data_IF_317806050120
#
_entry.id   IF_317806050120
#
_cell.length_a   1.000
_cell.length_b   1.000
_cell.length_c   1.000
_cell.angle_alpha   90.00
_cell.angle_beta   90.00
_cell.angle_gamma   90.00
#
_symmetry.space_group_name_H-M   'P 1'
#
loop_
_entity.id
_entity.type
_entity.pdbx_description
1 polymer ?
#
# COMPACT_ATOMS: atom_id res chain seq x y z
N UNK A 1 5.45 11.19 19.29
CA UNK A 1 4.53 11.71 17.99
C UNK A 1 4.60 11.38 17.42
N UNK A 2 4.36 10.09 16.28
CA UNK A 2 4.45 10.07 15.00
C UNK A 2 3.99 11.23 14.17
N UNK A 3 4.78 11.83 13.10
CA UNK A 3 4.21 12.82 12.23
C UNK A 3 3.85 12.40 10.86
N UNK A 4 3.38 13.49 10.07
CA UNK A 4 2.98 13.10 9.05
C UNK A 4 3.98 12.71 7.85
N UNK A 5 4.20 11.89 7.07
CA UNK A 5 5.49 11.96 6.15
C UNK A 5 5.03 12.87 5.31
N UNK A 6 4.05 14.06 4.73
CA UNK A 6 4.45 14.89 4.12
C UNK A 6 4.42 16.49 5.12
N UNK A 7 4.81 16.11 6.46
CA UNK A 7 5.51 17.33 6.90
C UNK A 7 7.12 16.99 7.02
N UNK A 8 7.42 15.87 6.37
CA UNK A 8 8.76 15.88 6.00
C UNK A 8 9.62 16.88 5.02
N UNK A 9 10.77 16.87 4.82
CA UNK A 9 11.34 17.76 3.90
C UNK A 9 12.08 17.02 2.92
N UNK A 10 11.96 17.42 1.67
CA UNK A 10 12.00 16.62 0.17
C UNK A 10 13.66 16.25 0.59
N UNK A 11 14.17 15.27 0.36
CA UNK A 11 15.36 13.98 0.60
C UNK A 11 15.42 13.53 1.75
N UNK A 12 14.29 13.67 2.97
CA UNK A 12 14.51 12.95 3.80
C UNK A 12 14.22 11.27 4.06
N UNK A 13 15.19 10.70 4.50
CA UNK A 13 14.77 9.10 4.31
C UNK A 13 13.64 8.67 4.91
N UNK A 14 13.30 7.26 4.09
CA UNK A 14 11.50 6.51 5.02
C UNK A 14 12.23 5.12 4.95
N UNK A 15 11.62 4.21 5.41
CA UNK A 15 12.15 2.99 5.27
C UNK A 15 10.31 2.73 5.12
N UNK A 16 10.21 1.64 4.09
CA UNK A 16 8.66 1.42 3.43
C UNK A 16 8.85 0.12 2.71
N UNK A 17 8.31 -0.95 3.12
CA UNK A 17 8.33 -2.20 2.21
C UNK A 17 9.79 -3.01 2.40
N UNK A 18 9.82 -4.12 2.27
CA UNK A 18 11.01 -4.50 2.37
C UNK A 18 11.09 -5.63 1.00
N UNK A 19 13.01 -5.99 0.74
CA UNK A 19 13.26 -7.02 -0.19
C UNK A 19 14.05 -7.50 0.08
N UNK A 20 14.52 -8.94 -0.45
CA UNK A 20 15.50 -9.72 -0.38
C UNK A 20 15.86 -9.47 -2.33
N UNK A 21 17.11 -9.89 -2.17
CA UNK A 21 17.73 -10.45 -3.74
C UNK A 21 18.33 -11.72 -3.22
N UNK A 22 17.64 -12.65 -4.74
CA UNK A 22 17.84 -14.30 -4.13
C UNK A 22 17.40 -14.88 -3.34
N UNK A 23 18.41 -15.47 -2.18
CA UNK A 23 18.21 -16.31 -1.31
C UNK A 23 18.74 -15.46 0.22
N UNK A 24 18.77 -13.82 -0.51
CA UNK A 24 19.51 -13.21 0.78
C UNK A 24 18.40 -12.85 1.97
N UNK A 25 18.83 -12.53 3.31
CA UNK A 25 17.92 -12.38 3.99
C UNK A 25 16.90 -11.09 3.49
N UNK A 26 16.05 -10.66 4.42
CA UNK A 26 14.77 -10.13 3.72
C UNK A 26 15.59 -8.36 4.66
N UNK A 27 15.69 -7.33 3.85
CA UNK A 27 15.74 -6.17 4.40
C UNK A 27 14.95 -5.21 3.97
N UNK A 28 14.92 -4.25 5.05
CA UNK A 28 14.12 -2.58 4.55
C UNK A 28 14.62 -1.91 3.56
N UNK A 29 13.53 -1.64 2.03
CA UNK A 29 13.75 -0.65 1.33
C UNK A 29 13.77 0.52 2.28
N UNK A 30 14.71 1.56 2.13
CA UNK A 30 15.27 2.98 2.23
C UNK A 30 14.77 3.53 1.13
N UNK A 31 13.51 4.49 0.96
CA UNK A 31 13.69 5.34 0.36
C UNK A 31 13.69 7.08 0.88
N UNK A 32 13.83 7.76 -0.53
CA UNK A 32 14.14 9.21 -0.33
C UNK A 32 12.34 9.72 -0.92
N UNK A 33 12.45 10.81 -0.06
CA UNK A 33 11.57 12.01 -0.55
C UNK A 33 11.91 12.72 -1.90
N UNK A 34 11.19 11.91 -2.96
CA UNK A 34 11.76 12.85 -4.40
C UNK A 34 10.68 14.38 -4.30
N UNK A 35 9.28 13.64 -4.12
CA UNK A 35 8.58 15.48 -3.83
C UNK A 35 7.37 15.21 -3.18
N UNK A 36 6.90 16.40 -2.94
CA UNK A 36 5.12 16.44 -2.47
C UNK A 36 4.13 16.90 -3.22
N UNK A 37 3.13 16.00 -4.02
CA UNK A 37 2.15 16.95 -4.57
C UNK A 37 2.73 16.94 -6.30
N UNK A 38 3.58 15.99 -6.65
CA UNK A 38 4.22 16.25 -7.71
C UNK A 38 3.42 16.20 -8.79
N UNK A 39 3.72 17.27 -9.92
CA UNK A 39 2.91 17.47 -10.98
C UNK A 39 2.20 16.56 -11.96
N UNK A 40 1.28 16.18 -11.98
CA UNK A 40 1.01 14.95 -13.14
C UNK A 40 0.89 13.55 -12.46
N UNK A 41 1.31 13.61 -11.11
CA UNK A 41 1.08 12.44 -10.29
C UNK A 41 -0.12 12.70 -9.17
N UNK A 42 -0.62 11.90 -8.57
CA UNK A 42 -2.06 12.16 -7.28
C UNK A 42 -2.24 12.75 -6.96
N UNK A 43 -3.08 13.33 -6.33
CA UNK A 43 -3.03 14.58 -5.29
C UNK A 43 -3.17 14.05 -4.30
N UNK A 44 -2.40 14.71 -3.11
CA UNK A 44 -2.14 14.70 -1.72
C UNK A 44 -1.15 13.40 -1.51
N UNK A 45 -0.31 13.38 -2.85
CA UNK A 45 1.00 12.59 -2.49
C UNK A 45 2.13 12.35 -2.12
N UNK A 46 2.91 11.85 -1.83
CA UNK A 46 4.49 11.62 -1.23
C UNK A 46 5.02 10.76 -2.46
N UNK A 47 5.58 11.29 -3.38
CA UNK A 47 6.78 10.74 -3.99
C UNK A 47 8.39 10.32 -3.46
N UNK A 48 8.28 9.23 -3.74
CA UNK A 48 9.75 8.67 -3.38
C UNK A 48 10.40 7.68 -3.97
N UNK A 49 11.52 7.55 -4.01
CA UNK A 49 12.68 6.77 -4.86
C UNK A 49 13.49 6.46 -3.89
N UNK A 50 14.04 5.27 -4.14
CA UNK A 50 14.97 4.52 -3.67
C UNK A 50 15.86 5.36 -3.28
N UNK A 51 16.62 5.14 -1.91
CA UNK A 51 18.07 6.05 -1.33
C UNK A 51 19.23 5.47 -2.60
N UNK A 52 19.39 3.96 -2.69
CA UNK A 52 20.25 3.66 -3.21
C UNK A 52 19.39 2.49 -4.72
N UNK A 53 20.46 2.30 -5.59
CA UNK A 53 20.20 0.85 -6.13
C UNK A 53 20.03 -0.58 -5.15
N UNK A 54 18.86 -1.06 -5.52
CA UNK A 54 18.22 -1.90 -4.44
C UNK A 54 18.47 -3.54 -5.07
N UNK A 55 18.38 -3.59 -6.29
CA UNK A 55 18.83 -4.82 -7.28
C UNK A 55 20.09 -4.52 -8.64
N UNK A 56 20.86 -4.89 -9.32
CA UNK A 56 20.73 -5.60 -10.48
C UNK A 56 19.81 -6.41 -11.26
N UNK A 57 18.95 -5.55 -12.44
CA UNK A 57 18.16 -6.63 -13.63
C UNK A 57 18.09 -5.68 -14.69
N UNK A 58 17.93 -7.14 -15.70
CA UNK A 58 17.52 -6.50 -16.97
C UNK A 58 16.30 -5.73 -17.12
N UNK A 59 16.20 -4.70 -18.02
CA UNK A 59 15.02 -4.19 -18.51
C UNK A 59 14.16 -5.45 -18.86
N UNK A 60 14.13 -5.99 -20.10
CA UNK A 60 13.56 -7.21 -20.63
C UNK A 60 14.07 -8.25 -21.25
N UNK A 61 13.66 -9.16 -21.26
CA UNK A 61 14.25 -10.23 -21.84
C UNK A 61 14.67 -10.42 -23.67
N UNK A 62 15.42 -11.02 -23.76
CA UNK A 62 15.62 -10.90 -25.67
C UNK A 62 14.23 -11.65 -26.20
N UNK A 63 13.63 -11.39 -27.39
CA UNK A 63 13.15 -12.18 -27.63
C UNK A 63 13.23 -13.23 -28.99
N UNK A 64 13.46 -14.33 -28.82
CA UNK A 64 13.98 -15.20 -29.76
C UNK A 64 13.20 -15.39 -31.15
N UNK A 65 12.16 -15.13 -31.06
CA UNK A 65 11.15 -15.06 -32.30
C UNK A 65 10.57 -14.13 -32.85
N UNK A 66 10.64 -13.17 -32.50
CA UNK A 66 10.24 -11.41 -32.06
C UNK A 66 11.44 -11.11 -34.20
N UNK A 67 10.51 -10.86 -34.81
CA UNK A 67 10.55 -10.40 -36.19
C UNK A 67 12.36 -9.46 -36.54
N UNK A 68 12.24 -8.26 -35.47
CA UNK A 68 12.87 -7.21 -35.32
C UNK A 68 14.14 -8.02 -34.61
N UNK A 69 15.68 -7.95 -35.19
CA UNK A 69 16.87 -8.52 -35.08
C UNK A 69 17.26 -7.85 -33.95
N UNK A 70 16.93 -6.66 -33.32
CA UNK A 70 17.45 -5.83 -32.32
C UNK A 70 16.87 -6.98 -31.38
N UNK A 71 15.67 -6.69 -30.96
CA UNK A 71 14.54 -7.01 -29.99
C UNK A 71 14.99 -8.74 -29.59
N UNK A 72 15.21 -9.04 -31.16
CA UNK A 72 15.63 -11.12 -30.50
C UNK A 72 16.78 -11.02 -29.86
N UNK A 73 17.88 -9.95 -30.45
CA UNK A 73 19.07 -10.35 -29.59
C UNK A 73 19.43 -9.57 -27.75
N UNK A 74 18.42 -8.29 -27.94
CA UNK A 74 18.81 -7.43 -27.09
C UNK A 74 17.47 -7.26 -26.20
N UNK A 75 16.40 -7.64 -26.30
CA UNK A 75 14.74 -7.49 -25.69
C UNK A 75 14.66 -6.33 -26.14
N UNK A 76 13.08 -5.78 -25.56
CA UNK A 76 12.25 -4.86 -25.98
C UNK A 76 12.46 -3.48 -24.71
N UNK A 77 12.82 -2.23 -25.75
CA UNK A 77 12.87 -1.29 -24.92
C UNK A 77 11.57 0.00 -24.67
N UNK A 78 10.26 -1.04 -25.45
CA UNK A 78 8.82 -0.35 -25.16
C UNK A 78 8.57 -0.29 -23.56
N UNK A 79 8.92 0.46 -22.50
CA UNK A 79 8.00 0.47 -21.01
C UNK A 79 6.97 -0.42 -20.44
N UNK A 80 5.93 -0.09 -21.62
CA UNK A 80 4.75 -1.07 -21.45
C UNK A 80 4.72 -2.45 -21.49
N UNK A 81 5.58 -2.53 -22.56
CA UNK A 81 5.47 -4.38 -22.55
C UNK A 81 6.95 -5.09 -21.19
N UNK A 82 7.57 -3.88 -20.95
CA UNK A 82 8.76 -4.68 -20.40
C UNK A 82 8.24 -5.83 -19.15
N UNK A 83 9.59 -6.72 -19.12
CA UNK A 83 9.16 -7.43 -18.14
C UNK A 83 9.32 -7.35 -16.81
N UNK A 84 10.32 -5.86 -16.61
CA UNK A 84 10.52 -5.48 -15.28
C UNK A 84 9.57 -4.36 -14.44
N UNK A 85 8.87 -3.71 -15.53
CA UNK A 85 7.41 -2.81 -15.16
C UNK A 85 6.61 -4.10 -14.77
N UNK A 86 6.55 -5.29 -15.18
CA UNK A 86 5.78 -6.58 -14.81
C UNK A 86 5.89 -6.62 -13.07
N UNK A 87 7.18 -7.30 -13.47
CA UNK A 87 7.67 -7.76 -12.14
C UNK A 87 7.64 -6.75 -10.89
N UNK A 88 7.82 -5.93 -10.89
CA UNK A 88 7.50 -4.29 -10.30
C UNK A 88 6.48 -4.42 -9.45
N UNK A 89 5.15 -4.71 -10.26
CA UNK A 89 4.01 -4.22 -9.75
C UNK A 89 3.13 -5.56 -9.42
N UNK A 90 3.74 -6.83 -9.15
CA UNK A 90 3.54 -8.16 -8.84
C UNK A 90 4.12 -8.91 -7.80
N UNK A 91 3.06 -9.63 -6.98
CA UNK A 91 3.43 -10.15 -5.78
C UNK A 91 3.43 -12.17 -6.08
N UNK A 92 3.81 -12.96 -5.87
CA UNK A 92 3.81 -14.23 -5.37
C UNK A 92 4.46 -14.65 -6.68
N UNK A 93 4.22 -15.84 -6.98
CA UNK A 93 4.54 -16.45 -7.97
C UNK A 93 3.71 -17.38 -8.63
N UNK A 94 3.67 -17.98 -9.87
CA UNK A 94 4.06 -17.42 -10.82
C UNK A 94 3.64 -15.56 -11.35
N UNK A 95 4.10 -14.64 -11.82
CA UNK A 95 4.17 -13.56 -11.91
C UNK A 95 3.91 -12.80 -13.47
N UNK A 96 4.91 -13.52 -14.04
CA UNK A 96 5.36 -13.56 -15.68
C UNK A 96 3.98 -13.75 -16.43
N UNK A 97 3.42 -12.63 -17.47
CA UNK A 97 2.51 -13.08 -18.17
C UNK A 97 3.25 -12.75 -19.68
N UNK A 98 2.94 -13.20 -20.71
CA UNK A 98 3.90 -12.42 -21.98
C UNK A 98 2.52 -11.38 -22.50
N UNK A 99 3.48 -9.92 -22.82
CA UNK A 99 2.75 -8.84 -23.02
C UNK A 99 2.19 -8.91 -24.58
N UNK A 100 3.25 -9.55 -25.19
CA UNK A 100 2.72 -9.13 -26.46
C UNK A 100 3.19 -10.93 -27.37
N UNK A 101 2.68 -11.28 -28.79
CA UNK A 101 2.48 -12.36 -29.26
C UNK A 101 4.51 -12.98 -29.51
N UNK A 102 5.24 -12.28 -28.89
CA UNK A 102 6.82 -12.81 -29.47
C UNK A 102 7.48 -12.24 -27.84
N UNK A 103 6.78 -12.22 -26.58
CA UNK A 103 7.08 -11.74 -25.21
C UNK A 103 7.97 -13.05 -24.68
N UNK A 104 9.10 -12.35 -24.46
CA UNK A 104 9.69 -13.95 -23.58
C UNK A 104 10.08 -13.52 -22.19
N UNK A 105 10.06 -15.09 -21.50
CA UNK A 105 10.04 -15.17 -19.93
C UNK A 105 11.51 -14.36 -19.70
N UNK A 106 11.76 -13.45 -18.50
CA UNK A 106 13.17 -12.60 -18.40
C UNK A 106 13.79 -14.24 -17.32
N UNK A 107 14.23 -15.47 -17.95
CA UNK A 107 14.99 -15.82 -17.76
C UNK A 107 16.54 -15.87 -17.62
N UNK A 108 17.45 -16.91 -16.83
CA UNK A 108 18.40 -16.18 -17.11
C UNK A 108 19.88 -16.16 -18.90
N UNK A 109 18.51 -17.09 -19.55
CA UNK A 109 19.32 -16.91 -20.73
C UNK A 109 18.50 -15.71 -21.81
N UNK A 110 17.91 -15.14 -21.00
CA UNK A 110 17.10 -14.36 -21.84
C UNK A 110 17.94 -12.54 -21.58
N UNK A 111 18.54 -12.64 -20.40
CA UNK A 111 19.33 -11.88 -19.88
C UNK A 111 20.98 -11.96 -20.61
N UNK A 112 21.66 -10.52 -20.38
CA UNK A 112 23.03 -10.88 -20.64
C UNK A 112 23.94 -11.40 -19.28
N UNK A 113 23.29 -11.53 -18.24
CA UNK A 113 24.13 -12.14 -17.13
C UNK A 113 22.96 -13.32 -16.56
N UNK A 114 23.38 -14.13 -15.76
CA UNK A 114 22.43 -14.93 -14.45
C UNK A 114 21.74 -13.99 -13.61
N UNK A 115 21.14 -13.35 -14.05
CA UNK A 115 19.88 -12.15 -13.13
C UNK A 115 18.81 -12.13 -14.02
N UNK A 116 17.88 -13.37 -14.53
CA UNK A 116 16.81 -13.67 -14.57
C UNK A 116 15.46 -13.32 -13.21
N UNK A 117 14.85 -13.23 -13.47
CA UNK A 117 13.86 -13.03 -12.50
C UNK A 117 12.69 -13.63 -12.25
N UNK A 118 12.26 -14.37 -13.38
CA UNK A 118 11.27 -15.43 -13.34
C UNK A 118 10.71 -16.62 -12.65
N UNK A 119 11.60 -16.78 -11.82
CA UNK A 119 12.16 -17.75 -11.13
C UNK A 119 11.88 -17.52 -9.54
N UNK A 120 11.84 -15.83 -9.19
CA UNK A 120 12.11 -15.03 -7.59
C UNK A 120 10.35 -14.76 -7.78
N UNK A 121 9.81 -14.06 -6.52
CA UNK A 121 8.91 -13.63 -6.26
C UNK A 121 8.65 -11.88 -6.87
N UNK A 122 7.89 -11.89 -7.42
CA UNK A 122 7.81 -10.30 -8.06
C UNK A 122 7.59 -9.36 -6.77
N UNK A 123 8.32 -8.13 -6.72
CA UNK A 123 8.90 -6.81 -5.92
C UNK A 123 8.08 -7.28 -5.29
N UNK A 124 6.31 -6.95 -4.96
CA UNK A 124 5.52 -6.90 -4.29
C UNK A 124 5.24 -7.92 -2.73
N UNK A 125 5.93 -9.03 -2.69
CA UNK A 125 5.68 -10.18 -2.30
C UNK A 125 5.75 -9.73 -0.93
N UNK A 126 7.08 -9.45 -0.55
CA UNK A 126 7.69 -8.84 0.60
C UNK A 126 6.99 -7.14 1.83
N UNK A 127 5.92 -7.03 0.54
CA UNK A 127 5.18 -6.38 1.12
C UNK A 127 4.03 -6.46 2.08
N UNK A 128 3.85 -5.56 3.27
CA UNK A 128 2.59 -5.90 4.03
C UNK A 128 1.20 -4.85 3.73
N UNK A 129 0.10 -5.62 3.84
CA UNK A 129 -1.41 -5.76 3.22
C UNK A 129 -1.45 -4.05 3.60
N UNK A 130 -0.72 -3.65 4.53
CA UNK A 130 -1.17 -1.88 4.78
C UNK A 130 0.05 -1.29 3.99
N UNK A 131 1.08 -1.41 3.86
CA UNK A 131 2.13 -1.33 2.97
C UNK A 131 1.44 -1.24 1.47
N UNK A 132 0.47 -1.98 0.71
CA UNK A 132 0.06 -2.31 -0.27
C UNK A 132 -0.71 -0.92 -0.23
N UNK A 133 -1.59 -0.93 0.92
CA UNK A 133 -2.86 -0.47 0.61
C UNK A 133 -2.72 1.09 1.14
N UNK A 134 -1.74 1.60 1.25
CA UNK A 134 -1.22 3.03 0.89
C UNK A 134 -0.56 3.77 0.02
N UNK A 135 0.24 2.93 -1.05
CA UNK A 135 0.38 2.92 -2.16
C UNK A 135 -0.27 3.42 -3.02
N UNK A 136 -0.26 4.45 -3.83
CA UNK A 136 -1.83 4.88 -5.18
C UNK A 136 -0.52 4.78 -6.81
N UNK A 137 -2.03 4.02 -6.81
CA UNK A 137 -2.01 4.07 -8.49
C UNK A 137 -1.48 5.50 -8.80
N UNK A 138 -0.11 5.16 -10.14
CA UNK A 138 0.01 6.34 -10.99
C UNK A 138 -0.49 6.15 -12.24
N UNK A 139 -0.55 7.25 -12.71
CA UNK A 139 -0.83 7.34 -14.08
C UNK A 139 0.54 7.82 -14.78
N UNK A 140 1.06 7.21 -15.72
CA UNK A 140 2.80 7.90 -16.31
C UNK A 140 2.44 7.74 -17.77
N UNK A 141 2.79 8.81 -18.28
CA UNK A 141 3.69 8.78 -19.25
C UNK A 141 4.57 8.48 -19.77
N UNK A 142 4.51 7.68 -21.02
CA UNK A 142 5.87 6.58 -21.04
C UNK A 142 6.13 6.82 -22.61
N UNK A 143 7.29 7.43 -23.30
CA UNK A 143 8.06 7.29 -24.24
C UNK A 143 8.06 6.33 -25.49
N UNK A 144 8.10 6.38 -26.32
CA UNK A 144 7.89 4.88 -27.44
C UNK A 144 9.38 5.54 -28.55
N UNK A 145 9.86 4.42 -28.95
CA UNK A 145 10.82 4.53 -29.88
C UNK A 145 9.85 4.49 -31.36
N UNK A 146 10.86 5.33 -32.22
CA UNK A 146 10.65 5.66 -33.65
C UNK A 146 10.61 4.51 -34.71
N UNK A 147 11.49 3.72 -34.19
CA UNK A 147 12.32 2.56 -34.98
C UNK A 147 10.99 1.31 -35.39
N UNK A 148 10.54 0.58 -34.14
CA UNK A 148 9.55 -0.11 -34.47
C UNK A 148 7.88 0.07 -33.90
N UNK A 149 8.15 1.73 -32.93
CA UNK A 149 6.41 1.61 -32.19
C UNK A 149 6.11 3.29 -32.49
N UNK A 150 6.15 3.54 -33.58
CA UNK A 150 5.88 5.17 -34.38
C UNK A 150 6.38 6.57 -33.77
N UNK A 151 7.27 6.29 -32.31
CA UNK A 151 7.05 7.25 -31.58
C UNK A 151 6.29 7.76 -30.71
N UNK A 152 5.95 8.91 -30.29
CA UNK A 152 5.17 9.63 -29.55
C UNK A 152 4.91 9.04 -28.27
N UNK A 153 4.56 8.96 -27.28
CA UNK A 153 4.14 8.63 -25.69
C UNK A 153 2.51 7.95 -25.58
N UNK A 154 2.36 6.47 -25.06
CA UNK A 154 0.99 6.41 -24.26
C UNK A 154 1.27 6.32 -22.53
N UNK A 155 0.43 5.88 -22.08
CA UNK A 155 0.13 5.94 -20.96
C UNK A 155 0.20 4.59 -19.75
N UNK A 156 0.99 4.39 -18.35
CA UNK A 156 0.49 2.88 -18.36
C UNK A 156 -0.18 3.45 -16.76
N UNK A 157 -0.54 2.53 -15.93
CA UNK A 157 -0.87 2.60 -14.92
C UNK A 157 0.23 1.61 -13.62
N UNK A 158 0.78 2.14 -12.64
CA UNK A 158 1.91 1.55 -12.24
C UNK A 158 1.62 1.79 -10.37
N UNK A 159 1.79 0.98 -9.42
CA UNK A 159 1.71 1.21 -8.06
C UNK A 159 3.49 1.80 -7.91
N UNK A 160 4.64 1.11 -8.28
CA UNK A 160 6.03 0.80 -8.43
C UNK A 160 6.69 1.28 -9.80
N UNK A 161 7.11 2.65 -10.52
CA UNK A 161 7.72 2.46 -11.40
C UNK A 161 9.09 3.06 -11.62
N UNK A 162 9.75 3.13 -12.47
CA UNK A 162 11.17 4.23 -12.98
C UNK A 162 10.83 5.27 -13.02
N UNK A 163 11.74 6.38 -13.14
CA UNK A 163 11.96 7.69 -13.27
C UNK A 163 12.06 7.64 -14.66
N UNK A 164 11.74 8.86 -15.63
CA UNK A 164 12.31 8.79 -17.18
C UNK A 164 13.04 9.99 -16.95
N UNK A 165 13.56 10.10 -18.54
CA UNK A 165 14.52 11.08 -18.48
C UNK A 165 14.04 12.97 -18.51
N UNK A 166 13.20 13.13 -18.33
CA UNK A 166 12.36 14.36 -17.54
C UNK A 166 12.15 14.50 -16.56
N UNK A 167 12.31 13.27 -15.47
CA UNK A 167 11.76 13.65 -14.19
C UNK A 167 13.09 13.91 -13.38
N UNK A 168 14.30 13.22 -14.62
CA UNK A 168 15.99 12.92 -13.75
C UNK A 168 16.15 14.29 -14.20
N UNK A 169 15.78 15.02 -15.27
CA UNK A 169 16.12 16.68 -15.82
C UNK A 169 17.62 16.29 -16.70
N UNK A 170 17.16 15.32 -17.53
CA UNK A 170 17.96 14.97 -18.55
C UNK A 170 16.88 15.51 -20.09
N UNK A 171 17.97 15.07 -21.07
CA UNK A 171 17.27 15.25 -22.67
C UNK A 171 15.85 14.62 -22.87
N UNK A 172 14.24 15.27 -23.25
CA UNK A 172 13.77 14.17 -23.72
C UNK A 172 13.46 13.50 -24.89
N UNK A 173 13.25 12.42 -24.98
CA UNK A 173 13.15 11.56 -26.41
C UNK A 173 12.18 12.69 -27.08
N UNK A 174 12.28 12.10 -28.48
CA UNK A 174 11.41 12.50 -29.42
C UNK A 174 9.64 12.83 -29.30
N UNK A 175 9.62 11.79 -28.59
CA UNK A 175 8.63 11.73 -27.88
C UNK A 175 7.84 12.40 -26.94
N UNK A 176 8.77 13.52 -26.58
CA UNK A 176 8.46 14.47 -25.77
C UNK A 176 8.54 14.31 -24.14
N UNK A 177 7.75 15.46 -23.25
CA UNK A 177 8.13 14.96 -21.86
C UNK A 177 7.82 13.80 -20.83
N UNK A 178 7.85 12.81 -20.56
CA UNK A 178 7.37 11.55 -19.85
C UNK A 178 7.07 12.84 -18.25
N UNK A 179 6.79 13.98 -18.00
CA UNK A 179 6.64 13.86 -16.71
C UNK A 179 7.12 15.20 -16.33
N UNK A 180 7.25 15.71 -15.12
CA UNK A 180 8.07 16.99 -14.57
C UNK A 180 9.37 16.75 -14.20
N UNK A 181 9.81 17.71 -13.57
CA UNK A 181 11.44 17.42 -13.45
C UNK A 181 11.05 16.93 -11.69
N UNK A 182 11.87 16.07 -11.02
CA UNK A 182 11.62 16.46 -9.45
C UNK A 182 12.90 16.31 -8.67
N UNK A 183 12.01 17.67 -7.39
CA UNK A 183 13.41 18.84 -7.44
C UNK A 183 14.59 17.90 -6.91
N UNK A 184 14.50 16.64 -6.47
CA UNK A 184 15.42 16.18 -5.62
C UNK A 184 17.16 15.90 -6.50
N UNK A 185 16.81 16.20 -8.21
CA UNK A 185 17.48 16.46 -9.52
C UNK A 185 17.65 17.71 -9.76
N UNK A 186 19.09 17.89 -9.60
CA UNK A 186 19.17 19.44 -9.82
C UNK A 186 20.38 19.54 -10.90
N UNK A 187 21.08 18.23 -10.73
CA UNK A 187 22.51 18.32 -12.25
C UNK A 187 23.49 16.89 -12.08
N UNK A 188 23.94 16.97 -12.64
CA UNK A 188 24.59 15.20 -12.43
C UNK A 188 24.96 14.35 -11.15
N UNK A 189 25.80 15.33 -10.39
CA UNK A 189 25.53 14.78 -9.15
C UNK A 189 24.66 14.45 -8.34
N UNK A 190 23.36 14.92 -7.90
CA UNK A 190 21.64 14.51 -7.89
C UNK A 190 21.54 13.27 -8.55
N UNK A 191 22.15 12.84 -9.65
CA UNK A 191 21.95 11.81 -10.17
C UNK A 191 22.63 10.32 -10.07
N UNK A 192 23.73 10.67 -9.53
CA UNK A 192 24.32 9.67 -8.86
C UNK A 192 24.11 8.85 -7.87
N UNK A 193 23.99 7.40 -8.08
CA UNK A 193 23.68 6.52 -7.12
C UNK A 193 24.24 5.33 -6.67
N UNK A 194 24.87 4.80 -5.87
CA UNK A 194 25.25 3.70 -5.63
C UNK A 194 24.32 2.66 -5.22
N UNK A 195 25.00 1.60 -5.21
CA UNK A 195 24.20 -0.04 -4.93
C UNK A 195 23.80 0.00 -3.52
N UNK A 196 22.59 -0.47 -2.44
CA UNK A 196 23.39 -1.11 -1.29
C UNK A 196 23.90 -2.50 -0.80
N UNK A 197 24.43 -2.22 0.17
CA UNK A 197 25.33 -4.02 0.58
C UNK A 197 24.77 -4.83 0.02
N UNK A 198 23.53 -5.11 0.52
CA UNK A 198 23.14 -6.41 -0.39
C UNK A 198 22.42 -6.91 -1.41
N UNK A 199 22.53 -5.87 -2.74
CA UNK A 199 22.76 -5.56 -4.01
C UNK A 199 24.35 -6.29 -4.60
N UNK A 200 25.24 -5.44 -3.80
CA UNK A 200 26.65 -5.89 -4.10
C UNK A 200 26.75 -7.69 -3.65
N UNK A 201 26.38 -7.67 -2.27
CA UNK A 201 26.39 -9.20 -1.68
C UNK A 201 25.65 -10.29 -2.64
N UNK A 202 24.66 -10.47 -2.99
CA UNK A 202 24.01 -11.36 -3.29
C UNK A 202 23.44 -11.03 -4.91
N UNK A 203 23.61 -9.98 -5.62
CA UNK A 203 23.33 -10.25 -7.06
C UNK A 203 23.98 -11.37 -7.79
N UNK A 204 23.59 -11.79 -8.68
CA UNK A 204 24.30 -12.66 -9.58
C UNK A 204 24.91 -12.21 -10.66
N UNK A 205 25.15 -11.24 -11.22
CA UNK A 205 25.38 -10.21 -11.95
C UNK A 205 27.43 -10.68 -11.31
N UNK A 206 27.91 -10.80 -12.96
CA UNK A 206 29.36 -10.77 -12.27
C UNK A 206 29.65 -9.74 -12.77
N UNK A 207 29.21 -8.88 -13.43
CA UNK A 207 29.64 -7.19 -13.62
C UNK A 207 28.77 -6.34 -12.58
N UNK A 208 29.61 -5.49 -11.58
CA UNK A 208 28.86 -5.06 -10.42
C UNK A 208 29.43 -4.05 -9.62
N UNK A 209 29.37 -3.12 -9.11
CA UNK A 209 29.61 -2.12 -8.19
C UNK A 209 31.06 -2.65 -7.02
N UNK A 210 31.70 -1.80 -6.43
CA UNK A 210 32.35 -1.98 -5.50
C UNK A 210 31.50 -1.49 -4.55
N UNK A 211 31.67 -1.81 -3.54
CA UNK A 211 31.16 -1.41 -2.57
C UNK A 211 31.33 0.19 -2.32
N UNK A 212 29.56 1.04 -2.19
CA UNK A 212 30.42 2.31 -2.39
C UNK A 212 30.15 3.22 -3.66
N UNK A 213 30.78 2.53 -4.46
CA UNK A 213 31.02 2.65 -5.91
C UNK A 213 29.83 3.13 -6.81
N UNK A 214 29.64 4.21 -7.67
CA UNK A 214 28.31 4.75 -8.12
C UNK A 214 28.20 3.77 -9.68
N UNK A 215 27.44 3.50 -9.46
CA UNK A 215 26.41 2.39 -10.89
C UNK A 215 25.10 3.70 -11.65
N UNK A 216 25.32 2.60 -12.95
CA UNK A 216 24.30 3.07 -13.34
C UNK A 216 22.85 2.43 -12.77
N UNK A 217 21.84 3.31 -14.01
CA UNK A 217 20.39 2.75 -13.23
C UNK A 217 19.18 2.88 -14.47
N UNK A 218 18.35 2.52 -14.55
CA UNK A 218 17.21 1.70 -15.77
C UNK A 218 16.22 3.55 -15.40
N UNK A 219 15.87 3.73 -16.34
CA UNK A 219 14.62 4.63 -16.49
C UNK A 219 13.95 3.93 -17.15
N UNK A 220 12.11 4.35 -17.25
CA UNK A 220 11.35 3.72 -17.88
C UNK A 220 11.86 4.49 -19.43
N UNK A 221 12.35 5.33 -19.63
CA UNK A 221 12.53 6.11 -21.69
C UNK A 221 13.44 5.14 -22.31
N UNK A 222 12.44 4.69 -23.27
CA UNK A 222 13.28 4.65 -24.25
C UNK A 222 14.19 4.92 -25.21
N UNK A 223 16.04 4.38 -25.53
CA UNK A 223 15.71 5.62 -26.57
C UNK A 223 15.41 5.36 -28.13
N UNK A 224 14.99 6.51 -28.18
CA UNK A 224 14.27 6.75 -29.38
C UNK A 224 14.60 6.13 -30.62
N UNK A 225 15.89 6.45 -31.01
CA UNK A 225 16.57 6.01 -32.15
C UNK A 225 16.85 4.21 -32.47
N UNK A 226 16.32 3.49 -31.28
CA UNK A 226 16.63 1.75 -31.61
C UNK A 226 15.62 1.21 -30.65
N UNK A 227 15.64 -0.02 -31.31
CA UNK A 227 14.06 -0.93 -30.57
C UNK A 227 14.61 -1.61 -29.52
N UNK A 228 16.15 -1.42 -28.73
CA UNK A 228 15.88 -2.51 -27.70
C UNK A 228 17.19 -1.90 -26.54
N UNK A 229 17.56 -0.26 -27.21
CA UNK A 229 18.23 0.18 -26.04
C UNK A 229 17.40 1.00 -24.93
N UNK A 230 17.64 1.07 -23.92
CA UNK A 230 16.94 1.56 -22.64
C UNK A 230 17.35 2.81 -22.13
N UNK A 231 17.33 4.07 -21.63
CA UNK A 231 17.90 5.80 -20.71
C UNK A 231 17.83 4.48 -19.58
N UNK A 232 19.41 4.83 -19.50
CA UNK A 232 19.76 4.89 -18.00
C UNK A 232 20.60 6.09 -17.56
N UNK A 233 20.65 6.38 -16.17
CA UNK A 233 22.14 7.37 -15.82
C UNK A 233 22.95 6.44 -15.23
N UNK A 234 24.02 7.17 -16.00
CA UNK A 234 25.30 6.69 -15.98
C UNK A 234 26.25 6.93 -14.25
N UNK A 235 27.12 6.31 -14.83
CA UNK A 235 28.24 6.83 -12.89
C UNK A 235 28.23 7.97 -12.91
N UNK A 236 28.87 9.23 -14.03
CA UNK A 236 29.10 10.06 -13.95
C UNK A 236 27.38 11.38 -13.61
N UNK A 237 26.50 10.52 -13.14
CA UNK A 237 25.31 11.38 -13.44
C UNK A 237 24.70 11.49 -15.05
N UNK A 238 25.39 11.70 -15.91
CA UNK A 238 24.87 11.89 -17.70
C UNK A 238 24.13 10.80 -18.20
N UNK A 239 23.01 11.14 -18.73
CA UNK A 239 22.32 10.22 -20.04
C UNK A 239 23.61 9.48 -20.20
N UNK A 240 22.79 7.96 -20.77
CA UNK A 240 23.20 7.02 -21.92
C UNK A 240 21.86 6.05 -21.87
N UNK A 241 22.79 4.81 -22.98
CA UNK A 241 21.40 4.09 -23.19
C UNK A 241 22.16 2.67 -23.17
N UNK A 242 21.41 1.31 -23.27
CA UNK A 242 22.16 -0.14 -23.19
C UNK A 242 21.06 -0.56 -23.51
N UNK A 243 21.41 -1.80 -23.95
CA UNK A 243 20.38 -3.17 -24.02
C UNK A 243 19.11 -3.04 -22.98
N UNK A 244 18.09 -3.37 -23.80
CA UNK A 244 17.05 -3.63 -22.42
C UNK A 244 17.45 -5.44 -21.75
N UNK A 245 17.97 -6.28 -22.29
CA UNK A 245 18.03 -7.53 -21.91
C UNK A 245 19.77 -7.83 -20.72
N UNK A 246 20.29 -6.36 -20.36
CA UNK A 246 21.57 -6.16 -19.56
C UNK A 246 21.16 -6.07 -18.26
N UNK A 247 21.65 -8.00 -17.54
CA UNK A 247 21.33 -7.76 -16.48
C UNK A 247 22.47 -7.20 -14.97
N UNK A 248 22.77 -6.25 -15.84
CA UNK A 248 23.54 -6.22 -14.75
C UNK A 248 23.34 -4.24 -14.48
N UNK A 249 22.37 -3.70 -14.78
CA UNK A 249 22.23 -2.34 -14.15
C UNK A 249 21.14 -1.98 -13.59
N UNK A 250 21.18 -1.10 -12.78
CA UNK A 250 20.47 -0.59 -11.35
C UNK A 250 19.02 -0.43 -11.20
N UNK A 251 18.47 -1.22 -10.47
CA UNK A 251 17.34 -1.08 -10.25
C UNK A 251 16.94 0.18 -9.15
N UNK A 252 16.03 1.34 -9.47
CA UNK A 252 16.51 2.69 -8.43
C UNK A 252 14.75 3.10 -9.08
N UNK A 253 13.64 2.01 -8.17
CA UNK A 253 12.12 2.70 -8.83
C UNK A 253 11.47 3.89 -7.44
N UNK A 254 10.61 4.13 -7.95
CA UNK A 254 9.98 5.33 -7.19
C UNK A 254 8.52 4.63 -7.25
N UNK A 255 7.54 4.94 -5.99
CA UNK A 255 6.22 4.73 -6.12
C UNK A 255 6.13 6.22 -5.12
N UNK A 256 4.05 6.08 -5.49
CA UNK A 256 3.71 7.49 -4.45
C UNK A 256 2.66 6.91 -3.44
N UNK A 257 2.91 7.60 -2.61
CA UNK A 257 2.12 7.26 -1.22
C UNK A 257 1.48 8.05 -0.61
N UNK A 258 -0.10 7.74 -0.05
CA UNK A 258 -0.41 8.86 0.58
C UNK A 258 0.30 9.64 1.43
N UNK A 259 -0.63 10.99 1.32
CA UNK A 259 0.09 11.98 2.05
C UNK A 259 0.12 12.02 3.57
N UNK A 260 -1.22 11.75 3.76
CA UNK A 260 -1.58 11.80 5.35
C UNK A 260 -0.79 10.31 6.46
N UNK A 261 -0.23 9.35 5.31
CA UNK A 261 0.59 8.05 6.28
C UNK A 261 1.49 8.85 7.19
N UNK A 262 1.95 8.37 8.36
CA UNK A 262 2.02 8.40 9.79
C UNK A 262 3.78 7.75 9.89
N UNK A 263 4.79 8.63 10.31
CA UNK A 263 5.73 8.11 10.20
C UNK A 263 6.28 8.58 11.75
N UNK A 264 7.85 7.66 12.16
CA UNK A 264 8.30 8.07 13.43
C UNK A 264 8.93 9.68 13.36
N UNK A 265 8.24 9.97 14.68
CA UNK A 265 9.23 11.50 15.24
C UNK A 265 11.18 11.74 14.90
N UNK A 266 11.12 11.01 14.98
CA UNK A 266 13.04 10.94 14.63
C UNK A 266 13.38 9.89 13.21
N UNK A 267 14.67 10.14 13.06
CA UNK A 267 15.16 9.00 11.91
C UNK A 267 15.97 7.79 13.05
N UNK A 268 16.52 6.98 12.49
CA UNK A 268 16.90 5.78 13.54
C UNK A 268 18.78 5.74 12.68
N UNK A 269 19.31 4.64 13.03
CA UNK A 269 20.61 4.84 12.76
C UNK A 269 20.92 4.72 11.45
N UNK A 270 20.18 4.79 10.28
CA UNK A 270 20.21 4.75 8.92
C UNK A 270 19.87 6.53 8.69
N UNK A 271 19.36 6.79 9.28
CA UNK A 271 19.28 8.29 9.31
C UNK A 271 17.61 8.43 8.61
N UNK A 272 17.08 7.18 8.66
CA UNK A 272 15.64 6.91 7.58
C UNK A 272 14.08 6.80 9.34
N UNK A 273 13.16 7.34 9.01
CA UNK A 273 11.97 7.56 9.70
C UNK A 273 11.60 6.31 9.17
N UNK A 274 10.75 5.43 9.76
CA UNK A 274 10.07 4.51 10.18
C UNK A 274 8.64 5.26 9.52
N UNK A 275 7.78 3.96 8.68
CA UNK A 275 6.36 4.00 8.53
C UNK A 275 5.57 3.78 9.91
N UNK A 276 4.68 4.33 9.63
CA UNK A 276 4.11 3.47 11.35
C UNK A 276 2.72 3.52 10.95
N UNK A 277 2.13 2.47 10.67
CA UNK A 277 0.44 1.93 10.50
C UNK A 277 0.43 1.89 11.80
N UNK A 278 -0.38 2.78 12.60
CA UNK A 278 -1.49 2.37 13.34
C UNK A 278 -2.56 1.25 12.94
N UNK A 279 -2.56 0.52 13.91
CA UNK A 279 -3.50 -0.97 13.76
C UNK A 279 -5.03 0.26 14.41
N UNK A 280 -5.64 0.36 13.52
CA UNK A 280 -6.96 0.87 13.97
C UNK A 280 -7.56 -0.37 13.37
N UNK A 281 -7.96 -1.19 14.77
CA UNK A 281 -8.91 -2.33 14.98
C UNK A 281 -10.02 -1.50 14.28
N UNK A 282 -10.49 -1.01 13.02
CA UNK A 282 -11.81 -0.68 12.89
C UNK A 282 -12.59 -1.83 12.77
N UNK A 283 -13.52 -2.52 14.23
CA UNK A 283 -14.03 -3.75 13.90
C UNK A 283 -15.34 -2.76 14.52
N UNK A 284 -16.08 -3.28 14.07
CA UNK A 284 -17.33 -2.91 13.86
C UNK A 284 -17.92 -3.53 15.35
N UNK A 285 -17.98 -3.10 16.43
CA UNK A 285 -18.03 -4.36 18.03
C UNK A 285 -19.12 -3.54 18.44
N UNK A 286 -20.36 -4.11 18.93
CA UNK A 286 -21.49 -4.16 19.49
C UNK A 286 -20.71 -3.87 21.25
N UNK A 287 -21.03 -2.57 22.17
CA UNK A 287 -21.66 -2.85 22.98
C UNK A 287 -21.43 -4.04 23.89
N UNK A 288 -22.40 -5.07 23.31
CA UNK A 288 -21.96 -6.50 23.95
C UNK A 288 -20.75 -7.39 22.81
N UNK A 289 -20.08 -6.94 22.74
CA UNK A 289 -18.95 -7.19 22.41
C UNK A 289 -18.00 -7.95 23.35
N UNK A 290 -17.02 -8.64 23.41
CA UNK A 290 -16.44 -9.02 24.34
C UNK A 290 -14.30 -8.57 23.72
N UNK A 291 -14.03 -7.59 23.59
CA UNK A 291 -12.77 -6.95 23.68
C UNK A 291 -11.70 -8.23 24.26
N UNK A 292 -10.81 -9.13 24.09
CA UNK A 292 -10.03 -9.54 24.77
C UNK A 292 -8.63 -10.18 24.35
N UNK A 293 -7.68 -9.17 25.57
CA UNK A 293 -6.65 -9.12 25.33
C UNK A 293 -5.86 -10.16 26.21
N UNK A 294 -5.03 -11.00 25.50
CA UNK A 294 -4.40 -11.84 25.19
C UNK A 294 -2.95 -10.99 25.24
N UNK A 295 -1.57 -11.48 26.62
CA UNK A 295 -0.35 -11.44 26.21
C UNK A 295 0.41 -12.31 27.22
N UNK A 296 1.52 -12.45 26.72
CA UNK A 296 2.23 -13.33 27.44
C UNK A 296 3.38 -12.87 28.24
N UNK A 297 3.94 -12.80 29.10
CA UNK A 297 4.77 -12.48 30.29
C UNK A 297 6.04 -13.70 30.35
N UNK A 298 6.96 -13.34 29.52
CA UNK A 298 7.99 -14.06 29.53
C UNK A 298 8.59 -14.64 30.84
N UNK A 299 9.68 -15.21 30.71
CA UNK A 299 10.46 -15.40 32.22
C UNK A 299 10.61 -14.88 32.93
N UNK A 300 10.04 -14.78 34.17
CA UNK A 300 10.49 -13.24 35.28
C UNK A 300 10.81 -14.34 36.72
N UNK A 301 12.12 -14.99 36.25
CA UNK A 301 12.53 -15.92 37.04
C UNK A 301 11.87 -16.80 38.16
N UNK A 302 12.16 -16.73 39.49
CA UNK A 302 11.17 -17.98 40.23
C UNK A 302 10.05 -16.83 41.24
N UNK A 303 9.06 -16.19 40.71
CA UNK A 303 8.78 -15.55 41.31
C UNK A 303 7.15 -15.96 40.81
N UNK A 304 6.23 -16.20 41.81
CA UNK A 304 4.64 -16.63 41.47
C UNK A 304 3.82 -15.63 41.18
N UNK A 305 3.77 -14.33 41.05
CA UNK A 305 3.11 -13.53 41.32
C UNK A 305 3.02 -12.18 40.73
N UNK A 306 3.07 -12.04 39.72
CA UNK A 306 2.71 -11.18 38.15
C UNK A 306 1.14 -10.32 38.63
N UNK A 307 1.09 -9.30 38.71
CA UNK A 307 0.15 -8.33 38.13
C UNK A 307 -0.28 -8.32 37.41
N UNK A 308 -1.10 -7.73 36.74
CA UNK A 308 -2.00 -7.17 35.68
C UNK A 308 -3.43 -6.66 35.74
N UNK A 309 -3.38 -5.49 35.03
CA UNK A 309 -4.44 -4.26 34.60
C UNK A 309 -4.81 -3.74 33.79
N UNK A 310 -5.68 -4.09 32.79
CA UNK A 310 -6.28 -3.45 31.62
C UNK A 310 -7.21 -1.88 31.80
N UNK A 311 -6.37 -0.96 31.45
CA UNK A 311 -6.58 0.49 31.19
C UNK A 311 -7.35 1.04 30.04
N UNK A 312 -8.07 1.85 30.18
CA UNK A 312 -8.98 2.25 28.53
C UNK A 312 -8.62 3.98 28.92
N UNK A 313 -8.22 4.71 28.49
CA UNK A 313 -8.34 5.96 28.22
C UNK A 313 -9.35 6.58 27.23
N UNK A 314 -9.53 7.46 27.10
CA UNK A 314 -10.05 8.30 25.96
C UNK A 314 -8.88 8.94 24.74
N UNK A 315 -9.55 9.36 23.56
CA UNK A 315 -8.80 10.25 23.05
C UNK A 315 -7.75 11.34 23.54
N UNK A 316 -8.51 11.85 24.31
CA UNK A 316 -7.70 12.85 25.00
C UNK A 316 -6.85 12.60 26.33
N UNK A 317 -7.01 11.33 26.17
CA UNK A 317 -5.83 10.64 27.46
C UNK A 317 -6.01 10.59 28.58
N UNK A 318 -7.70 10.73 28.99
CA UNK A 318 -8.45 10.68 30.48
C UNK A 318 -8.63 9.15 30.23
N UNK A 319 -8.33 8.52 32.15
CA UNK A 319 -8.55 7.15 32.08
C UNK A 319 -10.09 7.40 32.17
N UNK A 320 -10.29 6.44 31.55
CA UNK A 320 -12.63 5.93 31.79
C UNK A 320 -12.46 4.70 32.78
N UNK A 321 -11.78 3.68 32.15
CA UNK A 321 -12.40 2.25 32.68
C UNK A 321 -10.96 1.65 33.12
N UNK A 322 -11.16 0.86 34.14
CA UNK A 322 -9.86 -0.01 34.85
C UNK A 322 -10.53 -1.13 35.21
N UNK A 323 -9.72 -2.37 34.56
CA UNK A 323 -10.39 -3.75 34.95
C UNK A 323 -9.98 -4.47 36.22
N UNK A 324 -10.71 -5.50 36.17
CA UNK A 324 -9.79 -6.47 37.32
C UNK A 324 -7.96 -6.46 37.70
N UNK A 325 -7.86 -6.59 38.73
CA UNK A 325 -6.60 -6.68 38.49
C UNK A 325 -6.63 -8.55 38.69
N UNK A 326 -5.61 -9.24 37.38
CA UNK A 326 -5.20 -10.44 37.30
C UNK A 326 -4.30 -10.90 37.85
N UNK A 327 -4.11 -11.87 38.51
CA UNK A 327 -2.64 -12.46 39.31
C UNK A 327 -2.42 -13.93 38.27
N UNK A 328 -1.05 -14.08 37.41
CA UNK A 328 -0.74 -15.04 37.19
C UNK A 328 -0.29 -15.04 35.34
N UNK A 329 0.42 -16.15 35.20
CA UNK A 329 0.88 -16.29 33.96
C UNK A 329 0.01 -16.29 32.71
N UNK A 330 -0.69 -15.50 31.80
CA UNK A 330 -1.48 -15.28 31.12
C UNK A 330 -2.59 -15.48 31.17
N UNK A 331 -2.58 -14.14 31.89
CA UNK A 331 -3.76 -13.50 32.62
C UNK A 331 -4.93 -12.67 31.87
N UNK A 332 -6.05 -12.82 31.64
CA UNK A 332 -7.12 -13.06 30.96
C UNK A 332 -7.78 -11.20 31.38
N UNK A 333 -7.79 -9.96 30.66
CA UNK A 333 -9.16 -9.15 31.45
C UNK A 333 -9.91 -9.29 30.30
N UNK A 334 -11.16 -9.51 30.50
CA UNK A 334 -12.22 -9.88 29.92
C UNK A 334 -13.05 -8.28 30.25
N UNK A 335 -14.21 -7.89 28.98
CA UNK A 335 -14.84 -6.76 29.34
C UNK A 335 -15.33 -5.38 29.70
N UNK A 336 -14.31 -5.09 29.03
CA UNK A 336 -14.18 -2.99 29.36
C UNK A 336 -14.25 -2.73 27.36
N UNK A 337 -15.55 -2.77 27.47
CA UNK A 337 -15.63 -1.78 26.57
C UNK A 337 -16.73 -0.23 27.05
N UNK A 338 -16.20 0.98 26.31
CA UNK A 338 -17.02 1.88 26.65
C UNK A 338 -18.23 2.12 25.99
N UNK A 339 -19.39 2.70 26.64
CA UNK A 339 -20.79 2.48 26.32
C UNK A 339 -20.85 3.80 24.83
N UNK A 340 -19.87 4.38 25.04
CA UNK A 340 -20.40 6.12 24.00
C UNK A 340 -19.89 5.12 22.52
N UNK A 341 -20.05 5.97 21.69
CA UNK A 341 -19.62 5.41 20.11
C UNK A 341 -18.26 6.77 20.63
N UNK A 342 -16.62 6.31 19.77
CA UNK A 342 -15.52 7.07 19.78
C UNK A 342 -14.12 6.91 19.27
N UNK A 343 -13.29 7.02 19.27
CA UNK A 343 -11.76 6.48 19.65
C UNK A 343 -11.18 6.32 20.92
N UNK A 344 -10.73 5.62 20.89
CA UNK A 344 -10.14 4.90 22.53
C UNK A 344 -8.79 4.57 22.25
N UNK A 345 -7.89 4.59 23.94
CA UNK A 345 -6.72 3.81 23.91
C UNK A 345 -6.36 2.72 24.87
N UNK A 346 -5.95 1.62 25.04
CA UNK A 346 -6.07 0.54 25.94
C UNK A 346 -4.42 0.57 25.93
N UNK A 347 -3.94 0.19 27.30
CA UNK A 347 -3.00 0.06 27.90
C UNK A 347 -2.97 -1.15 28.49
N UNK A 348 -2.32 -2.00 29.35
CA UNK A 348 -1.61 -3.13 30.79
C UNK A 348 -0.89 -2.52 31.10
N UNK A 349 -1.26 -2.23 32.63
CA UNK A 349 -0.20 -2.20 33.94
C UNK A 349 0.37 -3.66 34.02
N UNK A 350 1.62 -3.11 34.26
CA UNK A 350 1.71 -4.69 34.66
C UNK A 350 3.16 -4.59 35.79
N UNK A 351 2.80 -5.18 37.15
CA UNK A 351 3.52 -4.85 37.97
C UNK A 351 3.87 -6.47 39.13
N UNK A 352 4.81 -6.50 39.76
CA UNK A 352 4.86 -7.83 40.42
C UNK A 352 4.88 -7.12 42.24
N UNK A 353 5.13 -7.80 43.62
CA UNK A 353 5.74 -7.33 44.34
C UNK A 353 6.93 -6.55 44.84
N UNK A 354 7.53 -6.87 43.99
CA UNK A 354 9.29 -6.17 43.74
C UNK A 354 9.75 -5.74 42.86
N UNK A 355 8.99 -5.70 42.13
CA UNK A 355 9.34 -4.36 40.56
C UNK A 355 8.26 -3.55 40.10
N UNK A 356 8.95 -2.22 40.20
CA UNK A 356 8.19 -0.98 39.70
C UNK A 356 7.38 -1.47 38.37
N UNK A 357 6.58 -0.36 38.17
CA UNK A 357 5.35 -0.30 37.51
C UNK A 357 5.95 -0.10 36.10
N UNK A 358 5.24 -1.36 34.99
CA UNK A 358 5.33 -1.02 33.45
C UNK A 358 3.88 -1.35 32.52
N UNK A 359 4.07 -0.70 31.88
CA UNK A 359 2.95 -0.42 30.63
C UNK A 359 3.71 -0.95 29.43
N UNK A 360 2.53 -1.62 29.10
CA UNK A 360 2.24 -2.52 27.25
C UNK A 360 2.45 -1.23 26.86
N UNK A 361 2.53 -1.48 25.14
CA UNK A 361 2.40 -0.63 24.17
C UNK A 361 0.92 -0.28 23.97
N UNK A 362 0.57 1.08 23.40
CA UNK A 362 -0.95 1.38 23.52
C UNK A 362 -1.60 1.06 22.24
N UNK A 363 -2.20 0.35 22.57
CA UNK A 363 -3.21 -0.13 21.08
C UNK A 363 -4.47 0.94 21.18
N UNK A 364 -4.73 1.59 20.01
CA UNK A 364 -5.74 2.63 19.75
C UNK A 364 -6.85 1.71 18.81
N UNK A 365 -8.25 1.88 19.14
CA UNK A 365 -9.52 1.05 18.46
C UNK A 365 -10.45 2.35 17.96
N UNK A 366 -11.63 2.12 17.54
CA UNK A 366 -12.72 2.96 17.86
C UNK A 366 -13.75 1.68 17.83
N UNK A 367 -14.41 2.69 18.46
CA UNK A 367 -16.15 1.71 18.57
C UNK A 367 -17.19 2.62 18.06
N UNK A 368 -18.01 1.98 17.57
CA UNK A 368 -18.71 2.74 16.79
C UNK A 368 -20.38 1.71 17.21
N UNK A 369 -21.15 2.59 17.47
CA UNK A 369 -22.38 2.06 18.19
C UNK A 369 -23.45 2.29 17.37
N UNK A 370 -23.91 1.58 16.10
CA UNK A 370 -24.68 1.89 15.19
C UNK A 370 -25.76 0.55 15.09
N UNK A 371 -27.03 0.24 15.63
CA UNK A 371 -27.46 -0.71 14.98
C UNK A 371 -29.17 -0.18 14.31
N UNK A 372 -29.88 -0.48 13.47
CA UNK A 372 -31.39 -0.60 13.31
C UNK A 372 -32.15 -1.72 13.85
N UNK A 373 -33.29 -2.28 14.08
CA UNK A 373 -33.99 -3.20 13.95
C UNK A 373 -34.97 -3.17 13.06
N UNK A 374 -35.64 -3.69 11.95
CA UNK A 374 -37.22 -3.21 11.58
C UNK A 374 -37.49 -4.77 11.74
N UNK A 375 -38.71 -4.87 12.57
CA UNK A 375 -39.53 -5.80 13.01
C UNK A 375 -40.87 -6.41 12.29
N UNK A 376 -41.41 -7.55 11.45
CA UNK A 376 -42.55 -7.41 10.76
C UNK A 376 -43.73 -8.09 13.01
N UNK A 377 -44.41 -7.22 12.96
CA UNK A 377 -44.97 -7.51 13.80
C UNK A 377 -45.78 -8.80 14.49
N UNK A 378 -46.35 -9.67 13.35
CA UNK A 378 -46.41 -10.90 13.57
C UNK A 378 -45.97 -12.04 12.00
N UNK A 379 -45.41 -13.10 12.32
CA UNK A 379 -45.00 -14.10 11.34
C UNK A 379 -46.31 -14.52 10.53
N UNK A 380 -46.41 -14.25 9.18
CA UNK A 380 -46.96 -14.67 8.27
C UNK A 380 -47.09 -15.81 7.38
N UNK A 381 -47.70 -16.16 7.58
CA UNK A 381 -48.68 -17.65 6.57
C UNK A 381 -49.68 -17.56 5.91
N UNK A 382 -48.95 -17.94 4.28
CA UNK A 382 -50.19 -17.70 3.45
C UNK A 382 -50.72 -19.02 2.83
N UNK A 383 -51.40 -19.18 2.48
CA UNK A 383 -51.80 -20.37 1.87
C UNK A 383 -52.63 -19.96 0.35
N UNK A 384 -52.69 -20.99 -0.41
CA UNK A 384 -52.71 -21.34 -2.10
C UNK A 384 -53.48 -20.45 -2.09
N UNK A 385 -54.16 -19.06 -2.91
CA UNK A 385 -54.89 -18.60 -3.15
C UNK A 385 -55.86 -17.22 -2.15
N UNK A 386 -55.04 -17.36 -1.35
CA UNK A 386 -55.31 -16.25 0.00
C UNK A 386 -54.47 -15.03 -1.02
N UNK A 387 -55.46 -13.50 -1.04
CA UNK A 387 -54.60 -12.46 -1.57
C UNK A 387 -53.75 -11.73 -0.34
N UNK A 388 -52.46 -11.27 -0.50
CA UNK A 388 -51.61 -10.69 0.50
C UNK A 388 -52.48 -9.79 0.90
N UNK A 389 -52.38 -9.88 2.90
CA UNK A 389 -52.75 -8.71 3.41
C UNK A 389 -52.09 -7.41 3.89
N UNK A 390 -52.20 -6.12 3.71
CA UNK A 390 -51.49 -5.06 4.06
C UNK A 390 -51.10 -5.27 5.17
N UNK A 391 -49.39 -5.26 5.43
CA UNK A 391 -48.48 -5.76 6.21
C UNK A 391 -48.30 -4.21 7.19
N UNK A 392 -48.07 -4.60 8.34
CA UNK A 392 -47.59 -2.96 9.22
C UNK A 392 -46.57 -3.01 9.53
N UNK A 393 -45.53 -1.98 9.84
CA UNK A 393 -44.37 -2.30 10.19
C UNK A 393 -43.74 -1.37 11.20
N UNK A 394 -43.14 -2.03 12.25
CA UNK A 394 -43.65 -1.44 13.03
C UNK A 394 -41.69 -0.64 13.52
N UNK A 395 -40.90 0.32 13.21
CA UNK A 395 -39.61 0.67 13.04
C UNK A 395 -39.15 1.14 14.47
N UNK A 396 -38.16 0.61 15.04
CA UNK A 396 -37.60 1.24 16.27
C UNK A 396 -36.52 1.77 16.37
N UNK A 397 -36.30 2.68 17.11
CA UNK A 397 -34.56 3.34 16.96
C UNK A 397 -34.26 3.51 18.82
N UNK A 398 -32.85 2.42 18.97
CA UNK A 398 -32.63 2.28 20.28
C UNK A 398 -33.50 1.91 21.28
N UNK A 399 -34.64 1.29 20.30
CA UNK A 399 -35.65 0.19 21.10
C UNK A 399 -37.21 1.43 21.75
N UNK A 400 -36.87 2.74 21.03
CA UNK A 400 -38.46 3.74 20.87
C UNK A 400 -38.52 3.43 19.90
N UNK A 401 -40.36 3.11 19.37
CA UNK A 401 -41.05 3.33 18.60
C UNK A 401 -41.81 4.26 17.84
N UNK A 402 -41.30 4.34 16.15
CA UNK A 402 -41.26 5.61 15.66
C UNK A 402 -42.70 6.22 15.20
N UNK A 403 -43.25 7.02 15.11
CA UNK A 403 -44.44 7.53 14.52
C UNK A 403 -43.98 7.87 12.86
N UNK A 404 -45.37 6.75 12.34
CA UNK A 404 -45.65 6.91 11.00
C UNK A 404 -46.44 8.29 10.67
N UNK A 405 -46.01 9.13 9.82
CA UNK A 405 -46.28 10.29 9.76
C UNK A 405 -47.00 10.11 8.55
N UNK A 406 -46.94 9.61 7.11
CA UNK A 406 -47.91 9.53 6.10
C UNK A 406 -47.69 8.33 5.35
N UNK A 407 -48.78 7.94 4.62
CA UNK A 407 -48.15 6.99 3.24
C UNK A 407 -49.00 7.43 2.45
N UNK A 408 -48.09 8.01 1.39
CA UNK A 408 -48.37 8.51 0.15
C UNK A 408 -48.63 7.01 -1.32
N UNK A 409 -49.32 6.89 -2.28
CA UNK A 409 -49.32 6.27 -2.81
C UNK A 409 -48.30 5.20 -3.82
N UNK A 410 -48.10 4.11 -2.61
CA UNK A 410 -47.33 3.28 -2.94
C UNK A 410 -45.73 3.57 -2.62
N UNK A 411 -45.62 4.33 -1.54
CA UNK A 411 -43.86 5.00 -0.41
C UNK A 411 -44.73 5.30 1.16
N UNK A 412 -43.73 4.76 2.06
CA UNK A 412 -43.65 4.54 3.43
C UNK A 412 -42.32 5.56 3.56
N UNK A 413 -42.30 6.56 4.30
CA UNK A 413 -41.90 8.21 4.66
C UNK A 413 -41.62 8.25 6.06
N UNK A 414 -40.43 7.84 6.36
CA UNK A 414 -40.01 8.59 7.96
C UNK A 414 -39.25 9.29 8.31
N UNK A 415 -39.24 10.24 8.93
CA UNK A 415 -38.12 11.89 9.33
C UNK A 415 -37.67 11.49 10.54
N UNK A 416 -36.58 11.51 10.67
CA UNK A 416 -35.70 12.09 11.82
C UNK A 416 -35.64 13.25 12.35
N UNK A 417 -35.42 14.25 13.19
CA UNK A 417 -35.24 15.16 13.55
C UNK A 417 -33.70 15.72 13.88
N UNK A 418 -32.97 16.09 12.69
CA UNK A 418 -31.86 16.73 12.43
C UNK A 418 -30.33 16.09 13.17
N UNK A 419 -29.08 16.45 12.52
CA UNK A 419 -28.82 16.13 10.90
C UNK A 419 -27.20 15.72 10.79
N UNK A 420 -26.82 14.47 9.90
CA UNK A 420 -25.86 14.36 8.93
C UNK A 420 -25.67 13.32 8.17
N UNK A 421 -25.79 12.78 6.50
CA UNK A 421 -25.39 11.58 6.05
C UNK A 421 -26.41 9.97 6.37
N UNK A 422 -26.20 9.54 4.97
CA UNK A 422 -26.91 9.93 3.80
C UNK A 422 -26.96 8.19 2.94
N UNK A 423 -27.21 7.59 3.91
CA UNK A 423 -27.28 5.97 3.70
C UNK A 423 -28.57 5.02 4.04
N UNK A 424 -29.34 4.44 3.59
CA UNK A 424 -30.13 3.39 4.13
C UNK A 424 -30.31 1.65 3.50
N UNK A 425 -30.05 1.00 4.45
CA UNK A 425 -29.94 -0.44 3.57
C UNK A 425 -31.22 -1.08 3.66
N UNK A 426 -31.64 -1.63 2.71
CA UNK A 426 -33.05 -2.32 2.34
C UNK A 426 -32.51 -3.30 1.64
N UNK A 427 -33.09 -4.61 2.67
CA UNK A 427 -32.95 -6.18 1.71
C UNK A 427 -34.58 -6.70 1.53
N UNK A 428 -34.32 -7.76 0.50
CA UNK A 428 -35.34 -7.70 -0.18
C UNK A 428 -35.21 -9.37 -0.62
N UNK A 429 -35.83 -10.34 -0.18
CA UNK A 429 -36.14 -11.52 -0.61
C UNK A 429 -37.37 -11.99 -1.27
N UNK A 430 -37.17 -12.61 -2.90
CA UNK A 430 -38.19 -13.46 -3.06
C UNK A 430 -37.47 -13.28 -4.85
N UNK A 431 -37.85 -14.78 -5.62
CA UNK A 431 -37.44 -14.90 -6.81
C UNK A 431 -38.22 -13.64 -7.98
N UNK A 432 -38.89 -12.98 -7.89
CA UNK A 432 -39.60 -11.91 -8.72
C UNK A 432 -39.89 -10.45 -7.85
N UNK A 433 -39.31 -10.33 -6.65
CA UNK A 433 -39.50 -9.24 -6.29
C UNK A 433 -39.12 -7.50 -6.90
N UNK A 434 -39.61 -6.38 -7.16
CA UNK A 434 -39.20 -5.33 -7.87
C UNK A 434 -39.25 -4.23 -6.68
N UNK A 435 -38.49 -3.80 -6.47
CA UNK A 435 -38.18 -2.14 -5.94
C UNK A 435 -38.35 -1.59 -7.20
N UNK A 436 -39.17 -0.60 -7.50
CA UNK A 436 -39.19 0.08 -8.79
C UNK A 436 -38.01 1.63 -8.57
N UNK A 437 -38.49 2.39 -7.42
CA UNK A 437 -37.80 3.23 -6.75
C UNK A 437 -37.99 3.17 -5.38
N UNK A 438 -36.83 3.50 -4.75
CA UNK A 438 -36.49 4.32 -3.44
C UNK A 438 -35.82 5.32 -3.19
N UNK A 439 -36.13 6.72 -3.08
CA UNK A 439 -35.72 7.82 -2.51
C UNK A 439 -35.46 8.55 -1.55
N UNK A 440 -33.93 8.73 -1.04
CA UNK A 440 -33.42 9.50 0.30
C UNK A 440 -33.51 11.15 -0.34
N UNK A 441 -33.46 12.10 0.76
CA UNK A 441 -33.14 13.62 0.43
C UNK A 441 -32.23 13.86 2.23
N UNK A 442 -31.22 14.08 1.59
CA UNK A 442 -30.03 14.35 3.02
C UNK A 442 -29.91 16.24 2.96
N UNK A 443 -30.66 16.86 4.19
CA UNK A 443 -29.57 17.95 4.45
C UNK A 443 -28.94 18.29 5.53
#
# INVERSE_FOLDING_TARGET
MPQLISALPTGSKVKFGRYSIESSAIEDIIWKIADKNHVGYPANSVTLITDKIIDLRGFDAKEPSNANADRKSYGNNRYSHSNLRQWLNKAGKPWYAAAHATDATPNDTGMSEATGYDDINGFLSSFSADELGVMMDTTLTVAKNTVTDGGSTETVVDKVFLASVTEVGLANETGGAEGTLLPIFSNDASRIATATNQAVANTLSTSKPATGAAWHWWLRSPSSAYSSNVRNVSTSGALDSYFACNGHYGLRPLCNLKSDILVSDTPDADGAYTVVFTNVISTNLATTDKLNFTWTVGTIGTHAAVKSQLHIYDNLGSLIKTGAIQEGIGAKSEKLIPSAAGNYKAKVKLWSDVTAENWSNEISYTLDVLRYAITLDKPITISAGEELQKIEINAKQGGVAMDLQSIDHEKLVYKANTPNSTVADIEIEGKDAKIDKIAYTVN
#
